data_IF_149485125998
#
_entry.id   IF_149485125998
#
_cell.length_a   1.000
_cell.length_b   1.000
_cell.length_c   1.000
_cell.angle_alpha   90.00
_cell.angle_beta   90.00
_cell.angle_gamma   90.00
#
_symmetry.space_group_name_H-M   'P 1'
#
loop_
_entity.id
_entity.type
_entity.pdbx_description
1 polymer ?
#
# COMPACT_ATOMS: atom_id res chain seq x y z
N UNK A 1 -4.35 -18.55 -11.02
CA UNK A 1 -2.77 -17.82 -10.75
C UNK A 1 -2.96 -16.22 -10.66
N UNK A 2 -3.52 -15.45 -11.57
CA UNK A 2 -3.41 -13.93 -11.35
C UNK A 2 -4.48 -13.48 -9.94
N UNK A 3 -5.69 -13.71 -10.33
CA UNK A 3 -6.57 -14.03 -9.56
C UNK A 3 -6.16 -14.34 -7.88
N UNK A 4 -6.19 -15.26 -7.85
CA UNK A 4 -5.48 -15.74 -6.55
C UNK A 4 -4.08 -14.75 -5.77
N UNK A 5 -3.75 -14.39 -6.25
CA UNK A 5 -2.31 -13.11 -5.86
C UNK A 5 -2.83 -11.85 -5.12
N UNK A 6 -4.22 -11.95 -6.28
CA UNK A 6 -4.99 -10.41 -5.64
C UNK A 6 -5.91 -10.23 -4.65
N UNK A 7 -6.65 -11.73 -5.19
CA UNK A 7 -7.64 -11.95 -3.90
C UNK A 7 -6.41 -12.22 -2.25
N UNK A 8 -5.56 -12.56 -2.47
CA UNK A 8 -4.74 -12.47 -0.74
C UNK A 8 -4.38 -10.86 -0.72
N UNK A 9 -3.76 -10.15 -1.81
CA UNK A 9 -3.45 -9.11 -1.28
C UNK A 9 -4.39 -8.40 -0.60
N UNK A 10 -5.80 -8.29 -1.28
CA UNK A 10 -7.05 -7.84 -0.66
C UNK A 10 -7.61 -8.26 0.47
N UNK A 11 -7.05 -9.68 1.14
CA UNK A 11 -7.58 -9.82 2.16
C UNK A 11 -6.40 -9.00 3.37
N UNK A 12 -5.45 -9.04 3.24
CA UNK A 12 -4.33 -8.82 3.84
C UNK A 12 -5.10 -7.30 4.41
N UNK A 13 -5.03 -6.74 2.96
CA UNK A 13 -5.16 -5.28 3.39
C UNK A 13 -6.66 -4.83 3.83
N UNK A 14 -7.50 -5.12 3.69
CA UNK A 14 -8.79 -5.43 4.31
C UNK A 14 -8.58 -5.96 5.93
N UNK A 15 -7.83 -6.83 5.84
CA UNK A 15 -7.72 -6.84 7.54
C UNK A 15 -7.47 -5.95 8.60
N UNK A 16 -5.91 -5.38 7.36
CA UNK A 16 -4.94 -4.52 7.83
C UNK A 16 -5.90 -3.14 8.53
N UNK A 17 -6.62 -2.34 7.96
CA UNK A 17 -7.53 -1.82 7.87
C UNK A 17 -8.41 -1.44 8.88
N UNK A 18 -9.13 -2.61 9.62
CA UNK A 18 -10.20 -3.00 10.03
C UNK A 18 -9.70 -3.06 11.33
N UNK A 19 -8.42 -3.61 11.48
CA UNK A 19 -7.38 -3.98 13.01
C UNK A 19 -6.81 -2.61 13.31
N UNK A 20 -7.06 -1.79 12.63
CA UNK A 20 -6.92 -0.22 13.23
C UNK A 20 -7.56 0.25 14.23
N UNK A 21 -6.80 1.08 15.16
CA UNK A 21 -7.78 1.61 16.40
C UNK A 21 -8.49 2.60 16.23
N UNK A 22 -10.09 2.99 16.76
CA UNK A 22 -10.58 3.76 16.12
C UNK A 22 -11.40 3.91 14.98
N UNK A 23 -11.38 2.71 13.99
CA UNK A 23 -12.37 2.92 12.96
C UNK A 23 -13.19 2.18 13.33
N UNK A 24 -13.50 0.73 14.12
CA UNK A 24 -14.62 -0.06 14.47
C UNK A 24 -15.52 -0.54 13.45
N UNK A 25 -16.95 -0.57 13.97
CA UNK A 25 -17.84 -0.98 12.91
C UNK A 25 -18.47 0.35 12.36
N UNK A 26 -18.20 1.73 12.96
CA UNK A 26 -18.90 2.89 12.06
C UNK A 26 -17.77 3.00 11.09
N UNK A 27 -17.16 3.20 10.91
CA UNK A 27 -15.82 3.46 10.08
C UNK A 27 -15.33 2.45 9.21
N UNK A 28 -15.84 1.64 9.71
CA UNK A 28 -15.25 0.29 8.68
C UNK A 28 -15.17 0.28 7.05
N UNK A 29 -16.70 0.79 6.28
CA UNK A 29 -16.67 1.41 5.03
C UNK A 29 -15.56 2.23 4.41
N UNK A 30 -15.71 3.71 5.62
CA UNK A 30 -15.15 4.92 4.96
C UNK A 30 -13.35 4.40 4.98
N UNK A 31 -13.07 4.11 6.22
CA UNK A 31 -11.33 3.34 6.03
C UNK A 31 -10.89 2.25 4.88
N UNK A 32 -11.72 1.50 4.86
CA UNK A 32 -11.89 0.61 3.55
C UNK A 32 -11.60 1.31 2.43
N UNK A 33 -12.35 1.83 2.48
CA UNK A 33 -12.95 2.98 0.78
C UNK A 33 -11.17 4.15 0.92
N UNK A 34 -11.22 4.53 1.69
CA UNK A 34 -10.05 5.54 1.65
C UNK A 34 -8.63 4.72 1.34
N UNK A 35 -8.10 3.93 1.71
CA UNK A 35 -7.65 2.70 1.63
C UNK A 35 -7.04 2.33 0.14
N UNK A 36 -8.70 1.83 0.06
CA UNK A 36 -8.70 1.75 -1.52
C UNK A 36 -8.62 2.64 -2.88
N UNK A 37 -8.83 3.79 -2.58
CA UNK A 37 -8.84 5.05 -3.37
C UNK A 37 -7.19 5.07 -2.99
N UNK A 38 -6.11 5.22 -2.51
CA UNK A 38 -4.79 4.80 -2.57
C UNK A 38 -4.25 3.90 -3.84
N UNK A 39 -4.49 3.06 -3.54
CA UNK A 39 -4.40 2.15 -4.52
C UNK A 39 -4.92 2.04 -5.95
N UNK A 40 -5.71 2.52 -5.94
CA UNK A 40 -6.65 3.01 -6.94
C UNK A 40 -5.84 4.37 -7.69
N UNK A 41 -5.45 4.96 -6.94
CA UNK A 41 -4.58 6.06 -7.35
C UNK A 41 -2.99 5.97 -8.21
N UNK A 42 -2.80 4.94 -7.18
CA UNK A 42 -1.15 3.90 -7.83
C UNK A 42 -1.30 3.41 -9.13
N UNK A 43 -2.48 3.00 -8.96
CA UNK A 43 -3.07 2.29 -10.44
C UNK A 43 -3.23 2.86 -11.77
N UNK A 44 -3.56 3.67 -11.16
CA UNK A 44 -4.07 5.01 -12.13
C UNK A 44 -2.56 5.91 -12.50
N UNK A 45 -1.73 5.78 -12.11
CA UNK A 45 -0.54 6.99 -11.96
C UNK A 45 0.50 6.20 -12.38
N UNK A 46 0.67 4.76 -11.83
CA UNK A 46 1.94 4.14 -12.21
C UNK A 46 2.30 3.91 -13.88
N UNK A 47 1.45 3.93 -14.91
CA UNK A 47 1.63 3.79 -16.11
C UNK A 47 1.97 5.12 -17.08
N UNK A 48 1.10 6.05 -16.39
CA UNK A 48 1.88 7.44 -17.25
C UNK A 48 3.28 8.41 -16.56
N UNK A 49 3.27 8.12 -15.60
CA UNK A 49 4.41 8.15 -14.19
C UNK A 49 5.37 7.16 -15.04
N UNK A 50 5.60 5.61 -14.87
CA UNK A 50 6.45 4.89 -15.62
C UNK A 50 7.35 5.05 -16.79
N UNK A 51 5.69 5.55 -17.71
CA UNK A 51 6.36 6.15 -19.44
C UNK A 51 6.98 7.39 -19.30
N UNK A 52 6.64 8.22 -18.30
CA UNK A 52 7.74 9.24 -18.44
C UNK A 52 9.21 9.20 -18.22
N UNK A 53 9.54 8.04 -17.02
CA UNK A 53 10.81 7.92 -16.44
C UNK A 53 11.62 7.33 -17.34
N UNK A 54 11.05 6.63 -18.48
CA UNK A 54 12.03 6.34 -19.54
C UNK A 54 12.53 6.88 -20.71
N UNK A 55 12.08 8.23 -20.49
CA UNK A 55 13.44 9.20 -21.16
C UNK A 55 14.54 9.23 -20.81
N UNK A 56 14.50 8.87 -19.11
CA UNK A 56 16.27 8.67 -18.69
C UNK A 56 16.23 7.39 -18.77
N UNK A 57 16.14 6.83 -19.96
CA UNK A 57 16.36 5.19 -19.77
C UNK A 57 15.25 4.12 -19.38
N UNK A 58 15.64 2.56 -20.04
CA UNK A 58 15.29 1.86 -19.45
C UNK A 58 15.21 1.30 -18.25
N UNK A 59 16.04 1.79 -17.45
CA UNK A 59 16.53 1.46 -15.82
C UNK A 59 15.65 2.20 -14.96
N UNK A 60 15.42 3.62 -15.50
CA UNK A 60 15.45 4.55 -14.52
C UNK A 60 13.52 3.85 -13.83
N UNK A 61 12.61 3.74 -14.06
CA UNK A 61 11.48 2.97 -13.75
C UNK A 61 11.50 2.10 -12.82
N UNK A 62 12.30 1.17 -13.09
CA UNK A 62 13.15 -0.33 -12.23
C UNK A 62 14.08 0.85 -10.45
N UNK A 63 14.70 1.52 -10.78
CA UNK A 63 14.93 2.00 -9.79
C UNK A 63 14.20 2.93 -9.11
N UNK A 64 13.34 3.89 -9.98
CA UNK A 64 12.15 4.74 -9.04
C UNK A 64 11.49 3.83 -8.17
N UNK A 65 10.71 3.10 -9.00
CA UNK A 65 9.54 1.67 -7.95
C UNK A 65 10.73 1.09 -6.85
N UNK A 66 12.12 0.59 -7.37
CA UNK A 66 12.72 0.02 -6.16
C UNK A 66 13.11 0.90 -4.87
N UNK A 67 13.24 2.17 -4.84
CA UNK A 67 13.48 3.02 -4.15
C UNK A 67 12.01 3.51 -3.40
N UNK A 68 11.24 3.50 -4.14
CA UNK A 68 9.80 3.40 -3.63
C UNK A 68 9.70 2.10 -2.60
N UNK A 69 9.83 1.02 -2.83
CA UNK A 69 9.68 -0.09 -1.84
C UNK A 69 10.53 -0.11 -1.05
N UNK A 70 12.10 0.01 -1.13
CA UNK A 70 13.44 0.40 -0.42
C UNK A 70 12.56 1.78 1.14
N UNK A 71 12.19 2.52 0.58
CA UNK A 71 11.48 3.79 0.98
C UNK A 71 10.60 3.24 2.31
N UNK A 72 9.45 2.61 1.88
CA UNK A 72 8.18 1.86 2.15
C UNK A 72 8.60 0.61 3.36
N UNK A 73 9.91 0.31 2.90
CA UNK A 73 9.95 -0.79 3.88
C UNK A 73 10.78 -0.26 5.08
N UNK A 74 11.97 1.03 5.02
CA UNK A 74 12.31 1.81 6.15
C UNK A 74 11.62 2.51 6.78
N UNK A 75 10.40 2.90 6.12
CA UNK A 75 9.18 3.89 7.17
C UNK A 75 8.88 2.98 7.65
N UNK A 76 8.37 1.48 7.30
CA UNK A 76 7.57 0.48 8.09
C UNK A 76 8.19 0.11 9.58
N UNK A 77 9.90 -0.73 8.74
CA UNK A 77 11.05 -0.73 10.01
C UNK A 77 11.30 0.21 11.35
N UNK A 78 10.88 1.47 10.88
CA UNK A 78 11.80 2.84 11.85
C UNK A 78 10.84 3.45 12.17
N UNK A 79 9.44 3.91 11.65
CA UNK A 79 8.67 5.00 12.01
C UNK A 79 7.31 3.99 12.56
N UNK A 80 6.82 3.02 11.99
CA UNK A 80 5.73 2.37 12.61
C UNK A 80 6.40 1.60 14.00
N UNK A 81 6.07 2.21 14.93
CA UNK A 81 6.45 1.42 16.30
C UNK A 81 5.03 0.48 16.15
N UNK A 82 5.62 -0.84 16.50
CA UNK A 82 4.71 -1.52 16.90
C UNK A 82 4.08 -1.19 18.10
N UNK A 83 2.36 -0.54 18.80
CA UNK A 83 1.76 -1.01 19.76
C UNK A 83 1.92 -2.06 20.36
N UNK A 84 2.89 -2.04 21.32
CA UNK A 84 2.70 -3.27 22.60
C UNK A 84 1.48 -2.64 23.45
N UNK A 85 0.52 -3.21 22.98
CA UNK A 85 -1.02 -2.55 23.60
C UNK A 85 -2.14 -3.93 22.93
N UNK A 86 -2.00 -5.15 23.15
CA UNK A 86 -3.28 -6.28 22.48
C UNK A 86 -3.08 -7.37 23.56
N UNK A 87 -2.83 -7.00 25.02
CA UNK A 87 -3.37 -7.77 26.00
C UNK A 87 -4.02 -7.00 26.94
N UNK A 88 -5.12 -6.55 27.24
CA UNK A 88 -6.24 -6.27 27.68
C UNK A 88 -7.77 -6.27 26.93
#
# INVERSE_FOLDING_TARGET
YKKQVFDTFMAILNASVLEVRGVGHLYAGTAVGFATMFRNLGGALSPPLGNSLTVFGLNAPFLFWGSLGLFAALMFAFALKPEQGAAE
#
